data_IF_333866912251
#
_entry.id   IF_333866912251
#
_cell.length_a   1.000
_cell.length_b   1.000
_cell.length_c   1.000
_cell.angle_alpha   90.00
_cell.angle_beta   90.00
_cell.angle_gamma   90.00
#
_symmetry.space_group_name_H-M   'P 1'
#
loop_
_entity.id
_entity.type
_entity.pdbx_description
1 polymer ?
#
# COMPACT_ATOMS: atom_id res chain seq x y z
N UNK A 1 15.35 5.12 10.58
CA UNK A 1 14.19 5.14 9.34
C UNK A 1 13.70 3.50 9.36
N UNK A 2 12.97 3.11 9.46
CA UNK A 2 11.96 1.92 9.06
C UNK A 2 11.25 1.75 7.76
N UNK A 3 10.95 0.50 6.82
CA UNK A 3 10.68 0.70 5.92
C UNK A 3 8.98 -0.48 5.97
N UNK A 4 8.13 0.08 5.76
CA UNK A 4 7.27 -0.75 5.90
C UNK A 4 6.61 -1.29 4.67
N UNK A 5 5.95 -2.22 4.23
CA UNK A 5 4.98 -3.10 3.42
C UNK A 5 3.11 -2.69 3.98
N UNK A 6 3.00 -1.85 3.43
CA UNK A 6 1.52 -1.38 3.04
C UNK A 6 0.65 -2.04 2.31
N UNK A 7 -0.38 -2.97 2.72
CA UNK A 7 -1.50 -3.45 1.70
C UNK A 7 -2.24 -2.31 1.69
N UNK A 8 -3.57 -1.84 0.60
CA UNK A 8 -4.66 -1.66 0.61
C UNK A 8 -4.75 0.14 0.42
N UNK A 9 -3.16 0.26 0.50
CA UNK A 9 -2.69 2.09 0.37
C UNK A 9 -4.14 2.89 0.42
N UNK A 10 -4.66 2.92 -1.00
CA UNK A 10 -5.42 4.08 -1.69
C UNK A 10 -6.89 3.97 -0.83
N UNK A 11 -6.86 2.92 0.26
CA UNK A 11 -8.17 2.86 0.97
C UNK A 11 -7.89 4.03 1.99
N UNK A 12 -9.25 4.28 3.04
CA UNK A 12 -9.42 4.87 3.66
C UNK A 12 -8.46 5.07 5.12
N UNK A 13 -7.73 4.41 5.74
CA UNK A 13 -7.32 4.14 6.58
C UNK A 13 -5.81 3.94 6.58
N UNK A 14 -5.76 3.10 5.39
CA UNK A 14 -4.02 2.76 5.05
C UNK A 14 -3.72 3.90 4.19
N UNK A 15 -4.44 5.22 3.35
CA UNK A 15 -3.55 6.37 3.05
C UNK A 15 -3.20 7.07 4.54
N UNK A 16 -4.06 7.27 5.55
CA UNK A 16 -3.96 8.19 6.38
C UNK A 16 -2.73 7.66 7.20
N UNK A 17 -2.84 6.18 7.65
CA UNK A 17 -1.23 5.51 7.84
C UNK A 17 -0.10 5.78 6.92
N UNK A 18 -0.08 5.78 5.91
CA UNK A 18 1.01 6.40 5.14
C UNK A 18 1.27 7.27 5.16
N UNK A 19 0.76 8.50 5.32
CA UNK A 19 0.38 9.90 5.72
C UNK A 19 1.58 9.68 6.92
N UNK A 20 0.85 9.27 8.00
CA UNK A 20 1.57 9.38 9.28
C UNK A 20 3.49 8.88 9.21
N UNK A 21 3.51 7.74 8.73
CA UNK A 21 4.61 7.02 8.51
C UNK A 21 5.59 7.87 7.63
N UNK A 22 5.63 8.19 7.18
CA UNK A 22 5.92 9.21 5.63
C UNK A 22 6.15 10.22 6.39
N UNK A 23 5.47 11.33 7.37
CA UNK A 23 5.41 12.50 7.91
C UNK A 23 6.95 12.40 9.41
N UNK A 24 6.73 10.80 9.57
CA UNK A 24 7.64 10.06 10.74
C UNK A 24 9.37 10.51 10.25
N UNK A 25 9.09 9.90 8.76
CA UNK A 25 10.55 9.78 8.19
C UNK A 25 11.04 8.30 7.65
N UNK A 26 9.58 7.40 7.66
CA UNK A 26 9.79 6.12 7.48
C UNK A 26 9.72 6.01 5.77
N UNK A 27 10.09 4.80 5.65
CA UNK A 27 9.64 4.49 3.94
C UNK A 27 8.53 3.69 3.68
N UNK A 28 7.92 3.75 2.86
CA UNK A 28 6.36 3.20 2.42
C UNK A 28 6.39 2.35 1.32
N UNK A 29 6.05 1.29 1.04
CA UNK A 29 5.87 0.29 0.09
C UNK A 29 4.62 0.06 0.17
N UNK A 30 3.54 0.92 -0.84
CA UNK A 30 2.32 1.06 -0.71
C UNK A 30 1.76 -0.36 -1.81
N UNK A 31 0.64 -1.52 -1.54
CA UNK A 31 -0.05 -1.95 -2.78
C UNK A 31 -1.46 -1.88 -2.70
N UNK A 32 -2.35 -1.56 -3.88
CA UNK A 32 -3.45 -1.80 -4.23
C UNK A 32 -3.70 -1.83 -4.91
N UNK A 33 -4.47 -2.91 -5.58
CA UNK A 33 -5.85 -3.23 -6.86
C UNK A 33 -6.40 -1.95 -7.58
N UNK A 34 -6.91 -1.16 -7.05
CA UNK A 34 -7.24 -0.10 -7.61
C UNK A 34 -8.87 -0.52 -7.63
N UNK A 35 -9.33 -1.99 -6.94
CA UNK A 35 -10.90 -2.41 -7.50
C UNK A 35 -11.73 -1.15 -6.89
N UNK A 36 -12.74 -1.65 -7.90
CA UNK A 36 -13.93 -0.64 -7.94
C UNK A 36 -15.49 -0.78 -6.78
N UNK A 37 -14.81 -1.97 -6.15
CA UNK A 37 -16.16 -1.49 -4.70
C UNK A 37 -16.44 -0.50 -4.07
N UNK A 38 -15.31 0.42 -4.22
CA UNK A 38 -15.68 1.95 -3.90
C UNK A 38 -15.16 2.46 -5.55
N UNK A 39 -15.90 4.04 -5.39
CA UNK A 39 -15.87 5.03 -6.36
C UNK A 39 -14.42 5.38 -6.18
N UNK A 40 -13.85 4.60 -7.57
CA UNK A 40 -12.16 4.63 -7.87
C UNK A 40 -11.51 6.16 -8.09
N UNK A 41 -12.37 7.01 -7.59
CA UNK A 41 -12.27 8.80 -8.18
C UNK A 41 -11.28 8.91 -6.97
N UNK A 42 -12.29 8.25 -5.26
CA UNK A 42 -11.80 8.38 -4.16
C UNK A 42 -10.44 7.75 -3.60
N UNK A 43 -10.30 6.65 -4.86
CA UNK A 43 -8.89 5.66 -4.29
C UNK A 43 -7.65 6.53 -4.89
N UNK A 44 -7.92 7.21 -6.18
CA UNK A 44 -7.02 8.22 -6.94
C UNK A 44 -7.18 9.33 -5.91
N UNK A 45 -7.14 9.75 -5.41
CA UNK A 45 -7.50 11.08 -4.82
C UNK A 45 -6.70 11.33 -3.73
N UNK A 46 -6.50 10.10 -3.02
CA UNK A 46 -5.86 9.46 -1.61
C UNK A 46 -4.63 9.04 -2.12
N UNK A 47 -4.27 8.67 -3.26
CA UNK A 47 -2.74 8.21 -3.86
C UNK A 47 -2.39 8.78 -4.24
N UNK A 48 -2.72 9.94 -5.23
CA UNK A 48 -2.46 11.30 -5.64
C UNK A 48 -1.40 12.27 -4.42
N UNK A 49 -2.30 12.07 -3.25
CA UNK A 49 -1.47 12.59 -1.90
C UNK A 49 -0.14 12.00 -1.68
N UNK A 50 0.11 11.04 -1.74
CA UNK A 50 0.89 9.95 -1.35
C UNK A 50 2.30 10.08 -2.84
N UNK A 51 1.78 10.01 -4.14
CA UNK A 51 2.87 9.49 -4.91
C UNK A 51 3.87 10.54 -4.72
N UNK A 52 3.82 11.82 -4.62
CA UNK A 52 4.37 12.77 -5.01
C UNK A 52 5.40 12.78 -3.60
N UNK A 53 5.20 12.33 -2.50
CA UNK A 53 6.00 11.79 -1.11
C UNK A 53 7.58 11.60 -1.72
N UNK A 54 8.21 11.85 -1.08
CA UNK A 54 9.31 11.27 -0.41
C UNK A 54 9.50 10.17 0.40
N UNK A 55 10.01 8.69 -0.20
CA UNK A 55 10.11 7.98 0.80
C UNK A 55 8.72 6.75 0.50
N UNK A 56 7.58 7.37 -0.52
CA UNK A 56 6.52 6.43 -0.87
C UNK A 56 7.09 5.61 -1.94
N UNK A 57 6.93 4.34 -2.27
CA UNK A 57 6.50 3.88 -3.55
C UNK A 57 5.09 3.21 -4.04
N UNK A 58 4.74 3.08 -4.73
CA UNK A 58 3.19 2.76 -5.27
C UNK A 58 3.46 1.48 -6.01
N UNK A 59 3.15 0.35 -5.72
CA UNK A 59 2.58 -0.77 -6.90
C UNK A 59 1.18 -0.89 -7.03
N UNK A 60 0.98 -1.02 -8.24
CA UNK A 60 -0.56 -2.01 -8.23
C UNK A 60 -0.93 -3.13 -8.51
N UNK A 61 -0.95 -4.27 -7.69
CA UNK A 61 -1.18 -5.82 -7.69
C UNK A 61 -2.46 -5.86 -6.78
N UNK A 62 -3.00 -6.80 -6.97
CA UNK A 62 -3.90 -8.12 -5.90
C UNK A 62 -2.89 -8.40 -5.33
N UNK A 63 -3.09 -8.68 -3.97
CA UNK A 63 -2.45 -8.73 -3.14
C UNK A 63 -2.76 -10.96 -2.90
N UNK A 64 -4.02 -11.13 -3.56
CA UNK A 64 -4.81 -12.88 -3.63
C UNK A 64 -3.14 -12.97 -4.63
N UNK A 65 -3.11 -12.48 -5.80
CA UNK A 65 -1.75 -12.98 -6.59
C UNK A 65 -0.28 -12.99 -5.77
N UNK A 66 0.15 -14.45 -5.49
CA UNK A 66 1.41 -14.76 -4.87
C UNK A 66 2.71 -14.44 -5.84
N UNK A 67 2.67 -14.71 -7.24
CA UNK A 67 3.55 -14.78 -8.42
C UNK A 67 3.85 -13.30 -8.27
N UNK A 68 2.93 -11.93 -8.69
CA UNK A 68 3.22 -10.18 -8.35
C UNK A 68 3.81 -10.18 -6.81
N UNK A 69 3.23 -10.83 -5.62
CA UNK A 69 3.81 -10.14 -4.59
C UNK A 69 5.29 -10.86 -4.23
N UNK A 70 5.73 -12.08 -4.94
CA UNK A 70 6.86 -12.62 -4.58
C UNK A 70 7.84 -11.41 -5.78
N UNK A 71 7.26 -11.16 -6.74
CA UNK A 71 8.13 -10.58 -7.58
C UNK A 71 8.06 -9.11 -7.44
N UNK A 72 7.09 -8.54 -6.34
CA UNK A 72 7.73 -7.38 -6.39
C UNK A 72 8.50 -7.36 -4.80
N UNK A 73 8.29 -8.36 -3.78
CA UNK A 73 9.76 -8.57 -2.69
C UNK A 73 10.99 -8.43 -3.13
N UNK A 74 11.24 -9.30 -4.62
CA UNK A 74 12.83 -9.60 -5.26
C UNK A 74 12.94 -8.60 -5.60
N UNK A 75 12.24 -7.67 -6.61
CA UNK A 75 12.66 -6.37 -7.14
C UNK A 75 13.00 -5.21 -5.78
N UNK A 76 12.01 -5.01 -5.12
CA UNK A 76 12.44 -4.31 -3.84
C UNK A 76 13.58 -4.21 -2.67
N UNK A 77 14.22 -6.17 -2.80
CA UNK A 77 15.40 -6.51 -2.58
C UNK A 77 16.50 -6.00 -3.24
N UNK A 78 16.54 -6.05 -4.28
CA UNK A 78 17.31 -6.10 -5.64
C UNK A 78 17.61 -4.63 -5.94
N UNK A 79 16.93 -3.61 -5.27
CA UNK A 79 17.17 -2.09 -6.48
C UNK A 79 18.18 -1.32 -5.64
N UNK A 80 18.31 -1.43 -4.15
CA UNK A 80 18.98 -0.56 -3.76
C UNK A 80 19.68 -1.40 -2.47
N UNK A 81 19.66 -2.70 -2.45
CA UNK A 81 20.45 -3.32 -0.93
C UNK A 81 19.81 -2.73 0.24
N UNK A 82 18.38 -1.91 0.16
CA UNK A 82 18.54 -2.33 1.92
C UNK A 82 17.45 -3.07 2.14
N UNK A 83 17.74 -2.50 3.41
CA UNK A 83 17.14 -3.95 4.77
C UNK A 83 15.23 -4.27 4.04
N UNK A 84 15.77 -5.79 4.77
CA UNK A 84 14.05 -6.23 4.48
C UNK A 84 12.92 -5.28 5.07
N UNK A 85 12.05 -5.37 4.68
CA UNK A 85 10.84 -4.67 5.47
C UNK A 85 10.57 -4.91 7.02
N UNK A 86 10.68 -4.16 8.02
CA UNK A 86 10.38 -4.12 8.82
C UNK A 86 9.25 -4.51 9.78
N UNK A 87 8.02 -4.53 8.83
CA UNK A 87 7.05 -4.73 9.48
C UNK A 87 5.88 -4.70 8.02
N UNK A 88 5.21 -5.48 8.50
CA UNK A 88 3.71 -5.77 7.42
C UNK A 88 2.38 -4.83 7.89
N UNK A 89 1.91 -4.00 7.47
CA UNK A 89 0.71 -3.43 7.69
C UNK A 89 -0.53 -3.95 6.77
N UNK A 90 -1.36 -5.19 7.05
CA UNK A 90 -2.19 -5.47 6.09
C UNK A 90 -3.62 -5.12 6.25
N UNK A 91 -3.86 -4.05 5.33
CA UNK A 91 -5.09 -3.40 5.08
C UNK A 91 -5.93 -3.66 4.55
N UNK A 92 -5.29 -4.25 3.21
CA UNK A 92 -6.20 -4.68 2.52
C UNK A 92 -7.44 -5.73 2.42
N UNK A 93 -8.86 -5.22 2.11
CA UNK A 93 -9.63 -5.72 2.36
C UNK A 93 -10.94 -5.09 1.27
N UNK A 94 -11.86 -6.69 0.92
CA UNK A 94 -13.19 -6.20 0.46
C UNK A 94 -14.14 -6.02 1.22
N UNK A 95 -15.18 -5.05 0.82
CA UNK A 95 -16.45 -4.69 1.26
C UNK A 95 -17.09 -6.06 1.06
N UNK A 96 -18.26 -6.57 1.90
CA UNK A 96 -18.70 -7.88 1.78
C UNK A 96 -18.78 -8.28 3.23
N UNK A 97 -19.73 -7.84 3.95
CA UNK A 97 -20.19 -7.92 4.77
C UNK A 97 -22.03 -8.45 4.57
N UNK A 98 -22.54 -9.87 4.94
CA UNK A 98 -24.19 -9.60 4.65
C UNK A 98 -24.39 -8.42 4.95
N UNK A 99 -25.31 -7.88 4.58
CA UNK A 99 -26.34 -6.67 5.18
C UNK A 99 -26.82 -7.03 6.49
N UNK A 100 -26.53 -6.70 7.70
CA UNK A 100 -27.97 -6.96 8.99
C UNK A 100 -29.09 -5.97 8.65
N UNK A 101 -30.20 -6.47 7.28
CA UNK A 101 -31.18 -5.89 7.66
C UNK A 101 -32.14 -6.65 7.56
#
# INVERSE_FOLDING_TARGET
MARYFLTGVAGFIAARVAEILLDAGHLVVGVDNLNDAYDVRMKDYRLGKLIDRQGFRFSKLDIANREDLENLFKHELEEDGSPQFNAVINLAARAGVRQSV
#
